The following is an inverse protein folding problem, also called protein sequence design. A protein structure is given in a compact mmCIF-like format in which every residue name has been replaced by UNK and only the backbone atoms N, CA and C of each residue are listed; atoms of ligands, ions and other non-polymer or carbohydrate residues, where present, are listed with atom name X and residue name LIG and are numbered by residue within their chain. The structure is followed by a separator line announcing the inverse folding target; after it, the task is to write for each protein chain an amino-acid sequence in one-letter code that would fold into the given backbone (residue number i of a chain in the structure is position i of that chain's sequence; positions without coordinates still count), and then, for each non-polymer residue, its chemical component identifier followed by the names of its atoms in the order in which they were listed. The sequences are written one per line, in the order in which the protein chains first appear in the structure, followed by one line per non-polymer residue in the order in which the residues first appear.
data_IF_597319676396
#
_entry.id   IF_597319676396
#
_cell.length_a   1.000
_cell.length_b   1.000
_cell.length_c   1.000
_cell.angle_alpha   90.00
_cell.angle_beta   90.00
_cell.angle_gamma   90.00
#
_symmetry.space_group_name_H-M   'P 1'
#
loop_
_entity.id
_entity.type
_entity.pdbx_description
1 polymer ?
#
# COMPACT_ATOMS: atom_id res chain seq x y z
N UNK A 1 -9.87 -19.90 -2.79
CA UNK A 1 -9.69 -18.87 -1.94
C UNK A 1 -9.71 -19.37 -0.53
N UNK A 2 -8.48 -18.84 0.29
CA UNK A 2 -8.00 -19.48 1.78
C UNK A 2 -7.88 -18.09 2.74
N UNK A 3 -8.46 -18.87 3.63
CA UNK A 3 -8.46 -17.92 4.93
C UNK A 3 -7.44 -16.94 5.39
N UNK A 4 -6.45 -17.66 5.11
CA UNK A 4 -4.91 -16.94 5.36
C UNK A 4 -4.76 -16.22 4.49
N UNK A 5 -4.87 -16.47 3.17
CA UNK A 5 -4.77 -15.41 1.92
C UNK A 5 -5.73 -15.12 1.54
N UNK A 6 -6.45 -14.51 2.64
CA UNK A 6 -7.79 -13.20 2.69
C UNK A 6 -7.17 -12.51 3.53
N UNK A 7 -6.78 -13.03 5.38
CA UNK A 7 -6.39 -12.35 6.08
C UNK A 7 -4.73 -11.36 5.39
N UNK A 8 -3.94 -12.07 4.66
CA UNK A 8 -2.52 -11.16 4.47
C UNK A 8 -3.03 -10.17 3.25
N UNK A 9 -4.07 -10.36 2.20
CA UNK A 9 -4.50 -9.16 1.80
C UNK A 9 -4.88 -8.24 2.48
N UNK A 10 -6.08 -8.72 3.57
CA UNK A 10 -6.44 -7.56 4.52
C UNK A 10 -4.84 -7.22 5.16
N UNK A 11 -4.12 -7.04 5.84
CA UNK A 11 -3.01 -6.70 6.12
C UNK A 11 -2.68 -6.15 5.47
N UNK A 12 -2.19 -6.63 4.43
CA UNK A 12 -1.43 -5.17 3.08
C UNK A 12 -2.13 -4.35 2.91
N UNK A 13 -3.46 -4.22 2.53
CA UNK A 13 -4.94 -3.44 2.10
C UNK A 13 -4.41 -2.37 3.14
N UNK A 14 -4.43 -2.36 4.50
CA UNK A 14 -4.17 -1.82 5.73
C UNK A 14 -2.94 -1.18 5.54
N UNK A 15 -2.02 -1.87 5.21
CA UNK A 15 -0.47 -0.78 5.36
C UNK A 15 -0.39 -0.24 3.74
N UNK A 16 -0.84 -0.43 3.05
CA UNK A 16 -1.31 0.70 1.90
C UNK A 16 -2.25 1.58 2.16
N UNK A 17 -3.27 1.22 2.73
CA UNK A 17 -4.03 2.71 3.34
C UNK A 17 -3.20 3.66 3.87
N UNK A 18 -2.39 3.18 5.05
CA UNK A 18 -1.80 4.10 5.92
C UNK A 18 -0.93 4.54 5.07
N UNK A 19 0.38 3.87 4.43
CA UNK A 19 1.33 4.50 3.92
C UNK A 19 0.79 5.56 2.91
N UNK A 20 -0.53 5.11 2.00
CA UNK A 20 -1.41 6.55 0.92
C UNK A 20 -1.71 7.92 1.99
N UNK A 21 -2.24 7.39 2.85
CA UNK A 21 -2.74 8.48 4.28
C UNK A 21 -1.50 9.60 4.38
N UNK A 22 -0.47 9.10 4.51
CA UNK A 22 0.66 9.73 5.37
C UNK A 22 1.42 10.34 3.91
N UNK A 23 1.55 9.56 2.50
CA UNK A 23 1.45 10.77 1.65
C UNK A 23 0.83 11.57 1.04
N UNK A 24 -0.30 11.39 1.64
CA UNK A 24 -1.58 12.68 1.27
C UNK A 24 -1.12 13.67 2.16
N UNK A 25 -1.45 13.36 3.31
CA UNK A 25 -0.91 14.34 4.60
C UNK A 25 0.34 14.80 4.56
N UNK A 26 1.40 14.20 4.28
CA UNK A 26 2.73 15.02 3.74
C UNK A 26 2.23 15.97 2.57
N UNK A 27 2.23 15.35 1.31
CA UNK A 27 1.55 16.34 0.21
C UNK A 27 0.69 17.84 0.97
N UNK A 28 -0.73 17.52 2.08
CA UNK A 28 -1.02 19.05 2.21
C UNK A 28 -0.27 19.82 3.31
N UNK A 29 0.71 19.44 3.84
CA UNK A 29 1.79 19.63 4.73
C UNK A 29 2.56 20.74 3.61
N UNK A 30 3.26 20.02 2.98
CA UNK A 30 4.10 21.11 2.49
C UNK A 30 4.11 21.64 1.28
N UNK A 31 2.70 21.12 0.38
CA UNK A 31 2.59 21.79 -1.12
C UNK A 31 3.05 21.32 -2.52
N UNK A 32 3.87 20.50 -1.88
CA UNK A 32 5.16 19.91 -2.70
C UNK A 32 4.49 18.58 -3.42
N UNK A 33 4.36 18.15 -4.86
CA UNK A 33 4.40 16.96 -5.44
C UNK A 33 4.58 15.51 -5.39
N UNK A 34 4.26 14.33 -5.46
CA UNK A 34 5.29 13.50 -5.56
C UNK A 34 6.28 12.86 -5.46
N UNK A 35 7.21 13.72 -6.05
CA UNK A 35 8.44 13.82 -6.67
C UNK A 35 9.08 14.53 -5.41
N UNK A 36 8.74 15.18 -4.45
CA UNK A 36 9.50 16.22 -3.62
C UNK A 36 9.46 15.57 -2.27
N UNK A 37 8.73 14.18 -2.31
CA UNK A 37 8.31 13.40 -0.52
C UNK A 37 8.50 12.26 -1.38
N UNK A 38 9.95 12.06 -1.69
CA UNK A 38 10.83 10.50 -2.00
C UNK A 38 10.49 9.35 -0.97
N UNK A 39 10.70 9.60 0.12
CA UNK A 39 9.93 8.76 1.34
C UNK A 39 9.18 8.30 1.30
N UNK A 40 7.61 9.12 1.32
CA UNK A 40 6.56 8.62 1.44
C UNK A 40 6.20 8.23 0.23
N UNK A 41 6.33 8.68 -0.68
CA UNK A 41 6.19 8.26 -2.05
C UNK A 41 6.50 6.59 -2.45
N UNK A 42 7.67 6.68 -2.17
CA UNK A 42 8.70 5.56 -2.44
C UNK A 42 7.81 4.35 -1.09
N UNK A 43 7.41 4.69 -0.16
CA UNK A 43 6.93 3.86 1.03
C UNK A 43 5.22 3.28 0.45
N UNK A 44 4.69 4.28 -0.16
CA UNK A 44 2.95 3.49 -0.85
C UNK A 44 3.35 3.22 -1.93
N UNK A 45 4.70 3.54 -2.75
CA UNK A 45 4.77 2.46 -4.25
C UNK A 45 4.50 1.10 -3.69
N UNK A 46 5.82 0.83 -2.57
CA UNK A 46 6.14 -0.49 -2.38
C UNK A 46 5.17 -1.32 -1.39
N UNK A 47 4.16 -0.71 -0.78
CA UNK A 47 3.49 -1.19 -0.25
C UNK A 47 1.96 -1.37 -1.06
N UNK A 48 1.84 -0.71 -2.14
CA UNK A 48 0.67 -1.05 -3.47
C UNK A 48 1.79 -1.99 -3.99
N UNK A 49 2.50 -2.34 -4.53
CA UNK A 49 2.74 -3.59 -4.89
C UNK A 49 3.16 -4.69 -4.23
N UNK A 50 3.11 -4.98 -2.98
CA UNK A 50 2.90 -5.74 -1.82
C UNK A 50 1.17 -6.23 -1.96
N UNK A 51 0.73 -5.22 -1.54
CA UNK A 51 -1.08 -5.42 -1.51
C UNK A 51 -1.15 -6.27 -3.03
N UNK A 52 -0.70 -5.79 -4.32
CA UNK A 52 -0.94 -6.10 -6.28
C UNK A 52 -0.53 -7.99 -5.87
N UNK A 53 0.53 -8.57 -5.04
CA UNK A 53 1.08 -9.82 -4.72
C UNK A 53 -0.08 -10.32 -4.21
N UNK A 54 -0.29 -9.86 -2.81
CA UNK A 54 -1.28 -10.57 -1.89
C UNK A 54 -2.73 -11.22 -2.90
N UNK A 55 -3.36 -9.72 -3.37
CA UNK A 55 -4.18 -10.01 -4.04
C UNK A 55 -4.07 -11.24 -5.23
N UNK A 56 -3.08 -11.26 -5.85
CA UNK A 56 -2.70 -11.95 -6.95
C UNK A 56 -2.38 -13.58 -6.21
N UNK A 57 -2.23 -13.88 -4.50
CA UNK A 57 -2.42 -14.98 -4.23
C UNK A 57 -3.79 -15.14 -3.78
N UNK A 58 -4.42 -14.23 -3.46
CA UNK A 58 -5.68 -14.43 -3.07
C UNK A 58 -6.53 -15.23 -3.92
N UNK A 59 -6.76 -14.22 -4.81
CA UNK A 59 -7.48 -15.04 -6.60
C UNK A 59 -6.76 -16.47 -7.02
N UNK A 60 -5.37 -16.38 -6.75
CA UNK A 60 -5.28 -17.95 -6.83
C UNK A 60 -5.43 -19.49 -6.34
N UNK A 61 -5.48 -18.54 -5.33
CA UNK A 61 -5.90 -19.33 -3.69
C UNK A 61 -4.64 -20.35 -3.72
N UNK A 62 -3.63 -19.59 -3.20
CA UNK A 62 -2.34 -20.18 -3.38
C UNK A 62 -1.80 -19.77 -1.59
#
# INVERSE_FOLDING_TARGET
MKDQTLDQAIIEAARFIQAAKQLRTARRATGYDFGSLPRESGLARRASMDLTRKLADLRQGR
#
